data_IF_078733476010
#
_entry.id   IF_078733476010
#
_cell.length_a   1.000
_cell.length_b   1.000
_cell.length_c   1.000
_cell.angle_alpha   90.00
_cell.angle_beta   90.00
_cell.angle_gamma   90.00
#
_symmetry.space_group_name_H-M   'P 1'
#
loop_
_entity.id
_entity.type
_entity.pdbx_description
1 polymer ?
#
# COMPACT_ATOMS: atom_id res chain seq x y z
N UNK A 1 -9.37 1.37 11.53
CA UNK A 1 -9.21 1.71 10.46
C UNK A 1 -9.91 0.82 9.51
N UNK A 2 -9.07 -0.16 9.06
CA UNK A 2 -9.58 -1.80 7.99
C UNK A 2 -10.39 -2.13 8.65
N UNK A 3 -10.80 -2.48 9.72
CA UNK A 3 -12.37 -3.03 10.24
C UNK A 3 -13.79 -1.74 9.59
N UNK A 4 -13.15 -0.43 9.91
CA UNK A 4 -14.58 0.54 9.83
C UNK A 4 -14.57 0.56 8.28
N UNK A 5 -13.16 0.21 7.70
CA UNK A 5 -13.44 0.34 5.97
C UNK A 5 -13.78 -0.70 5.35
N UNK A 6 -13.43 -1.74 6.00
CA UNK A 6 -14.72 -3.06 5.47
C UNK A 6 -16.08 -3.20 5.50
N UNK A 7 -16.22 -2.42 6.67
CA UNK A 7 -17.61 -2.26 7.41
C UNK A 7 -18.46 -1.12 6.16
N UNK A 8 -18.01 -0.43 5.92
CA UNK A 8 -18.61 0.67 5.44
C UNK A 8 -18.70 0.30 3.78
N UNK A 9 -17.61 -0.85 3.43
CA UNK A 9 -17.42 -0.93 1.54
C UNK A 9 -18.57 -1.95 1.82
N UNK A 10 -19.01 -2.78 2.83
CA UNK A 10 -19.80 -3.90 2.79
C UNK A 10 -21.09 -3.51 2.63
N UNK A 11 -21.15 -2.28 3.56
CA UNK A 11 -22.80 -1.85 3.53
C UNK A 11 -23.15 -1.16 1.96
N UNK A 12 -22.16 -0.62 1.56
CA UNK A 12 -22.05 0.14 0.28
C UNK A 12 -22.73 -1.13 -0.66
N UNK A 13 -21.60 -2.28 -0.51
CA UNK A 13 -22.15 -3.26 -1.69
C UNK A 13 -23.74 -3.88 -1.53
N UNK A 14 -23.54 -4.26 -0.33
CA UNK A 14 -24.98 -4.30 -0.07
C UNK A 14 -26.08 -3.64 -0.08
N UNK A 15 -25.97 -2.42 -0.19
CA UNK A 15 -27.14 -1.39 -0.88
C UNK A 15 -27.34 -1.57 -2.27
N UNK A 16 -26.20 -1.67 -3.15
CA UNK A 16 -26.31 -1.54 -4.23
C UNK A 16 -27.00 -3.06 -4.67
N UNK A 17 -26.56 -4.01 -3.97
CA UNK A 17 -27.27 -5.30 -4.45
C UNK A 17 -28.33 -5.07 -4.45
N UNK A 18 -29.19 -4.88 -3.45
CA UNK A 18 -30.95 -4.37 -2.98
C UNK A 18 -31.57 -3.39 -4.01
N UNK A 19 -30.19 -2.15 -3.85
CA UNK A 19 -31.28 -1.08 -4.73
C UNK A 19 -31.13 -1.75 -6.35
N UNK A 20 -30.21 -2.67 -6.87
CA UNK A 20 -30.10 -3.62 -8.31
C UNK A 20 -31.38 -3.92 -8.20
N UNK A 21 -31.28 -5.08 -7.17
CA UNK A 21 -32.73 -5.98 -6.93
C UNK A 21 -34.16 -5.33 -6.93
N UNK A 22 -34.29 -4.04 -6.34
CA UNK A 22 -35.57 -3.55 -6.29
C UNK A 22 -35.71 -2.35 -7.58
N UNK A 23 -34.63 -2.84 -8.71
CA UNK A 23 -34.65 -1.81 -9.62
C UNK A 23 -34.54 -2.90 -11.19
N UNK A 24 -34.40 -3.93 -10.95
CA UNK A 24 -34.54 -5.43 -11.88
C UNK A 24 -35.96 -5.85 -11.38
N UNK A 25 -36.38 -6.18 -10.61
CA UNK A 25 -37.49 -6.73 -10.30
C UNK A 25 -39.05 -5.80 -9.79
N UNK A 26 -39.84 -6.02 -10.75
CA UNK A 26 -40.97 -5.20 -10.56
C UNK A 26 -41.95 -5.59 -9.28
N UNK A 27 -41.95 -6.88 -9.12
CA UNK A 27 -42.54 -7.25 -7.56
C UNK A 27 -42.05 -6.77 -6.01
N UNK A 28 -40.28 -6.95 -6.09
CA UNK A 28 -39.44 -6.34 -5.28
C UNK A 28 -39.66 -4.64 -5.14
N UNK A 29 -40.07 -3.98 -6.11
CA UNK A 29 -40.48 -2.54 -6.11
C UNK A 29 -41.58 -2.31 -5.50
N UNK A 30 -42.40 -3.20 -5.98
CA UNK A 30 -43.60 -3.01 -5.80
C UNK A 30 -44.16 -3.07 -4.04
N UNK A 31 -43.24 -4.14 -3.54
CA UNK A 31 -43.28 -4.75 -2.47
C UNK A 31 -42.71 -3.25 -1.44
N UNK A 32 -41.41 -2.88 -1.53
CA UNK A 32 -41.05 -1.50 -1.18
C UNK A 32 -41.52 -0.19 -1.31
N UNK A 33 -42.10 0.29 -2.32
CA UNK A 33 -42.90 1.21 -2.43
C UNK A 33 -44.41 0.84 -2.08
N UNK A 34 -44.95 -0.18 -1.42
CA UNK A 34 -46.24 0.00 -1.14
C UNK A 34 -45.75 0.55 0.55
N UNK A 35 -44.35 0.10 0.75
CA UNK A 35 -43.88 0.44 2.58
C UNK A 35 -43.70 1.79 2.58
N UNK A 36 -43.06 2.21 1.13
CA UNK A 36 -42.18 4.03 1.37
C UNK A 36 -43.53 4.56 1.43
N UNK A 37 -44.93 4.40 0.53
CA UNK A 37 -46.06 5.06 0.75
C UNK A 37 -46.49 5.83 -1.05
N UNK A 38 -44.80 5.73 -2.04
CA UNK A 38 -44.90 6.20 -3.18
C UNK A 38 -43.85 5.58 -3.61
N UNK A 39 -43.84 5.41 -5.32
CA UNK A 39 -42.43 5.11 -6.22
C UNK A 39 -41.51 6.23 -5.75
N UNK A 40 -42.03 7.54 -5.65
CA UNK A 40 -41.13 8.74 -5.63
C UNK A 40 -40.19 8.79 -4.68
N UNK A 41 -40.91 8.31 -3.56
CA UNK A 41 -40.67 8.71 -2.14
C UNK A 41 -38.83 7.51 -1.96
N UNK A 42 -39.48 6.04 -2.40
CA UNK A 42 -38.58 5.18 -2.47
C UNK A 42 -37.39 5.88 -3.03
N UNK A 43 -37.73 6.08 -4.45
CA UNK A 43 -36.51 6.80 -5.69
C UNK A 43 -35.62 7.65 -4.99
N UNK A 44 -36.38 8.31 -3.90
CA UNK A 44 -35.73 9.72 -3.66
C UNK A 44 -35.25 9.41 -2.31
N UNK A 45 -35.77 8.47 -1.12
CA UNK A 45 -35.17 7.59 -0.44
C UNK A 45 -33.80 6.60 -0.62
N UNK A 46 -33.84 6.09 -1.64
CA UNK A 46 -32.64 5.44 -2.24
C UNK A 46 -31.42 6.29 -2.60
N UNK A 47 -31.79 7.00 -3.66
CA UNK A 47 -30.71 8.69 -3.79
C UNK A 47 -30.70 9.30 -2.70
N UNK A 48 -30.98 9.68 -1.56
CA UNK A 48 -30.18 10.50 -0.91
C UNK A 48 -29.28 8.98 0.08
N UNK A 49 -29.90 8.48 0.23
CA UNK A 49 -28.74 6.51 0.95
C UNK A 49 -27.62 6.70 0.16
N UNK A 50 -27.88 6.87 -1.04
CA UNK A 50 -26.72 6.25 -2.17
C UNK A 50 -25.64 7.72 -2.04
N UNK A 51 -26.20 8.84 -1.70
CA UNK A 51 -25.29 10.28 -1.83
C UNK A 51 -24.42 9.92 -0.17
N UNK A 52 -25.25 9.82 0.71
CA UNK A 52 -24.45 9.38 2.12
C UNK A 52 -23.79 8.39 2.17
N UNK A 53 -24.05 7.20 1.22
CA UNK A 53 -23.31 6.21 1.49
C UNK A 53 -21.89 6.17 0.51
N UNK A 54 -21.94 7.30 -0.66
CA UNK A 54 -20.76 7.47 -0.99
C UNK A 54 -19.61 8.49 -0.98
N UNK A 55 -20.70 9.62 -0.01
CA UNK A 55 -19.81 10.23 0.91
C UNK A 55 -19.04 9.95 2.06
N UNK A 56 -19.90 8.79 2.38
CA UNK A 56 -18.81 8.44 3.79
C UNK A 56 -17.80 7.42 2.93
N UNK A 57 -18.02 6.54 1.95
CA UNK A 57 -17.10 5.59 1.14
C UNK A 57 -15.80 6.31 1.02
N UNK A 58 -16.24 8.03 0.13
CA UNK A 58 -14.84 9.00 0.14
C UNK A 58 -13.87 9.12 1.04
N UNK A 59 -14.80 9.88 2.17
CA UNK A 59 -14.37 10.58 3.25
C UNK A 59 -13.59 9.43 3.80
N UNK A 60 -13.47 7.94 4.27
CA UNK A 60 -12.84 6.74 4.56
C UNK A 60 -11.83 6.34 3.53
N UNK A 61 -12.06 6.70 2.05
CA UNK A 61 -10.70 6.19 1.18
C UNK A 61 -9.52 7.48 1.31
N UNK A 62 -9.97 8.62 1.41
CA UNK A 62 -8.98 9.65 1.61
C UNK A 62 -8.70 9.24 2.99
N UNK A 63 -9.09 9.37 3.94
CA UNK A 63 -8.37 8.95 5.53
C UNK A 63 -7.50 7.85 5.44
N UNK A 64 -7.74 6.91 4.72
CA UNK A 64 -6.77 5.70 4.52
C UNK A 64 -5.83 6.11 3.60
N UNK A 65 -5.88 6.59 2.87
CA UNK A 65 -4.72 7.04 1.87
C UNK A 65 -3.91 8.51 2.75
N UNK A 66 -4.37 9.63 3.38
CA UNK A 66 -3.30 10.34 4.16
C UNK A 66 -3.17 9.48 5.48
N UNK A 67 -3.73 8.75 6.07
CA UNK A 67 -3.10 8.11 6.86
C UNK A 67 -1.09 7.01 6.70
N UNK A 68 -1.70 6.38 5.62
CA UNK A 68 -0.66 5.24 4.76
C UNK A 68 0.53 6.65 4.73
N UNK A 69 0.54 7.79 4.18
CA UNK A 69 1.36 8.75 3.61
C UNK A 69 2.07 8.84 4.81
N UNK A 70 1.28 9.12 6.06
CA UNK A 70 1.78 10.23 7.24
C UNK A 70 2.59 8.86 8.16
N UNK A 71 2.36 7.53 7.82
CA UNK A 71 2.85 6.41 8.23
C UNK A 71 4.30 6.65 7.80
N UNK A 72 4.25 6.47 6.32
CA UNK A 72 5.86 6.18 5.24
C UNK A 72 6.22 7.62 5.51
N UNK A 73 6.13 8.24 5.75
CA UNK A 73 6.88 10.08 6.19
C UNK A 73 7.36 9.39 7.37
N UNK A 74 6.52 8.82 8.32
CA UNK A 74 7.37 8.56 9.66
C UNK A 74 8.49 7.84 9.82
N UNK A 75 8.39 6.89 8.82
CA UNK A 75 9.37 5.41 8.62
C UNK A 75 10.77 5.79 7.93
N UNK A 76 10.50 7.31 6.70
CA UNK A 76 11.30 7.67 5.92
C UNK A 76 12.39 7.91 6.93
N UNK A 77 11.44 8.90 8.06
CA UNK A 77 12.44 9.92 8.83
C UNK A 77 13.32 9.14 9.63
N UNK A 78 12.95 7.96 10.29
CA UNK A 78 13.58 7.42 10.97
C UNK A 78 14.38 6.43 9.96
N UNK A 79 14.66 6.31 8.95
CA UNK A 79 15.43 5.64 8.19
C UNK A 79 16.74 6.26 8.08
N UNK A 80 16.22 7.93 7.43
CA UNK A 80 17.16 8.92 7.41
C UNK A 80 18.21 9.17 8.41
N UNK A 81 17.45 9.38 9.86
CA UNK A 81 18.37 9.23 11.45
C UNK A 81 18.83 8.08 11.30
N UNK A 82 18.66 6.88 11.39
CA UNK A 82 19.58 5.52 11.07
C UNK A 82 20.98 5.63 9.82
N UNK A 83 20.17 5.76 8.99
CA UNK A 83 21.56 6.39 7.75
C UNK A 83 22.49 7.38 8.72
N UNK A 84 22.52 8.31 9.04
CA UNK A 84 23.21 9.62 9.15
C UNK A 84 24.07 8.67 10.63
N UNK A 85 23.41 7.87 11.48
CA UNK A 85 24.21 7.34 12.88
C UNK A 85 25.06 6.04 11.75
N UNK A 86 24.81 5.87 10.82
CA UNK A 86 25.84 4.79 10.80
C UNK A 86 26.86 5.80 10.03
N UNK A 87 26.36 6.60 9.04
CA UNK A 87 27.60 7.58 8.46
C UNK A 87 28.76 7.85 8.99
N UNK A 88 28.33 8.46 10.79
CA UNK A 88 28.46 9.33 11.68
C UNK A 88 29.30 8.08 12.35
N UNK A 89 29.05 7.19 12.53
CA UNK A 89 29.95 5.61 12.77
C UNK A 89 30.96 5.50 11.83
N UNK A 90 30.64 5.27 10.84
CA UNK A 90 31.86 4.51 9.74
C UNK A 90 32.50 6.27 9.40
N UNK A 91 31.97 7.21 9.96
CA UNK A 91 33.29 8.37 9.90
C UNK A 91 34.22 8.62 10.95
N UNK A 92 33.71 7.81 12.15
CA UNK A 92 34.23 8.49 13.71
C UNK A 92 35.60 6.57 13.42
N UNK A 93 35.12 6.10 12.56
CA UNK A 93 36.15 4.70 12.34
C UNK A 93 36.69 4.89 11.46
N UNK A 94 36.57 5.74 10.52
CA UNK A 94 37.61 6.43 9.29
C UNK A 94 38.90 7.01 9.91
N UNK A 95 38.30 8.25 10.83
CA UNK A 95 39.11 9.19 11.78
C UNK A 95 40.02 8.43 12.83
N UNK A 96 39.53 7.42 13.68
CA UNK A 96 40.63 6.59 14.46
C UNK A 96 41.23 5.84 13.68
N UNK A 97 40.94 5.28 12.87
CA UNK A 97 42.15 4.86 11.47
C UNK A 97 43.12 5.48 10.96
N UNK A 98 42.61 6.42 10.77
CA UNK A 98 43.96 7.83 10.44
C UNK A 98 44.65 8.35 11.19
N UNK A 99 44.18 7.86 12.49
CA UNK A 99 45.21 8.56 13.77
C UNK A 99 45.97 7.40 14.17
N UNK A 100 45.48 6.46 13.86
CA UNK A 100 46.87 5.30 14.20
C UNK A 100 47.27 5.18 13.01
N UNK A 101 48.38 5.77 12.51
CA UNK A 101 49.21 4.77 11.49
C UNK A 101 50.01 3.85 11.47
N UNK A 102 49.33 2.89 11.27
CA UNK A 102 49.46 1.22 11.92
C UNK A 102 48.81 -0.07 12.35
N UNK A 103 47.67 0.43 13.24
CA UNK A 103 46.77 -0.30 13.43
C UNK A 103 45.64 -1.06 12.00
N UNK A 104 46.28 -2.16 11.63
CA UNK A 104 45.66 -2.65 10.50
C UNK A 104 43.99 -3.10 10.95
N UNK A 105 43.36 -3.15 9.99
CA UNK A 105 41.37 -3.02 10.12
C UNK A 105 41.58 -4.17 10.61
N UNK A 106 40.66 -4.68 12.10
CA UNK A 106 40.28 -5.90 12.50
C UNK A 106 38.56 -5.88 11.55
N UNK A 107 38.59 -6.82 10.78
CA UNK A 107 37.51 -7.20 9.90
C UNK A 107 36.75 -7.54 11.07
N UNK A 108 36.02 -6.90 11.55
CA UNK A 108 35.42 -7.83 12.30
C UNK A 108 33.95 -8.92 11.45
N UNK A 109 34.11 -10.17 11.52
CA UNK A 109 33.19 -11.17 11.25
C UNK A 109 31.80 -10.94 11.56
N UNK A 110 31.19 -10.65 10.60
CA UNK A 110 29.73 -10.57 10.55
C UNK A 110 29.51 -11.73 10.13
N UNK A 111 28.83 -12.91 11.52
CA UNK A 111 28.05 -13.84 11.76
C UNK A 111 27.03 -13.76 10.99
N UNK A 112 26.80 -14.26 9.53
CA UNK A 112 25.51 -14.76 9.26
C UNK A 112 24.86 -15.34 9.65
N UNK A 113 22.99 -15.00 10.30
CA UNK A 113 22.79 -16.12 11.13
C UNK A 113 22.55 -17.30 10.09
N UNK A 114 22.53 -18.76 11.15
CA UNK A 114 22.40 -19.95 10.40
C UNK A 114 21.02 -20.13 9.53
N UNK A 115 20.70 -20.00 8.29
CA UNK A 115 19.60 -19.65 7.86
C UNK A 115 19.07 -18.49 6.97
N UNK A 116 19.99 -17.43 6.98
CA UNK A 116 19.52 -16.47 6.13
C UNK A 116 20.11 -16.86 4.44
N UNK A 117 19.01 -16.83 3.94
CA UNK A 117 18.92 -17.54 2.01
C UNK A 117 19.01 -15.69 1.83
N UNK A 118 20.05 -15.30 0.95
CA UNK A 118 20.20 -13.96 0.67
C UNK A 118 18.98 -14.07 -0.74
N UNK A 119 18.51 -13.00 -1.09
CA UNK A 119 17.43 -12.77 -2.32
C UNK A 119 18.21 -12.95 -3.33
N UNK A 120 17.56 -13.83 -4.26
CA UNK A 120 18.10 -14.25 -5.67
C UNK A 120 18.45 -12.42 -6.20
N UNK A 121 18.95 -11.95 -6.23
CA UNK A 121 19.27 -10.55 -7.31
C UNK A 121 18.90 -11.17 -8.47
N UNK A 122 17.93 -10.70 -9.46
CA UNK A 122 17.24 -10.60 -10.62
C UNK A 122 19.01 -10.14 -11.23
N UNK A 123 19.86 -11.29 -11.83
CA UNK A 123 21.20 -10.94 -12.70
C UNK A 123 20.22 -9.81 -13.99
N UNK A 124 21.32 -9.21 -14.08
CA UNK A 124 21.04 -7.81 -15.14
C UNK A 124 21.11 -8.58 -16.58
N UNK A 125 20.18 -8.39 -17.71
CA UNK A 125 20.44 -8.75 -18.64
C UNK A 125 21.55 -8.24 -19.54
N UNK A 126 22.51 -9.21 -19.22
CA UNK A 126 24.00 -8.77 -20.11
C UNK A 126 23.69 -7.84 -21.91
N UNK A 127 23.74 -6.92 -21.18
CA UNK A 127 23.44 -6.01 -22.84
C UNK A 127 24.45 -6.41 -23.72
N UNK A 128 25.29 -7.67 -24.14
CA UNK A 128 25.84 -8.15 -25.36
C UNK A 128 25.02 -7.99 -26.36
N UNK A 129 25.46 -7.68 -27.62
CA UNK A 129 24.68 -7.38 -28.63
C UNK A 129 25.17 -8.72 -29.17
N UNK A 130 24.10 -9.52 -29.23
CA UNK A 130 23.79 -10.60 -30.27
C UNK A 130 23.38 -10.60 -31.66
N UNK A 131 24.32 -11.51 -32.45
CA UNK A 131 23.47 -11.47 -33.76
C UNK A 131 22.33 -12.12 -34.12
N UNK A 132 21.46 -12.41 -35.31
CA UNK A 132 20.06 -12.43 -35.52
C UNK A 132 20.97 -14.52 -35.46
N UNK A 133 21.67 -15.11 -35.24
CA UNK A 133 22.04 -16.19 -35.08
C UNK A 133 22.57 -17.02 -33.21
N UNK A 134 22.47 -15.59 -32.92
CA UNK A 134 22.79 -15.97 -31.30
C UNK A 134 23.85 -15.72 -31.05
N UNK A 135 25.08 -15.61 -31.81
CA UNK A 135 26.42 -14.96 -31.53
C UNK A 135 26.95 -13.32 -30.47
N UNK A 136 27.57 -13.82 -29.54
CA UNK A 136 27.92 -12.20 -29.08
C UNK A 136 28.63 -11.40 -30.30
N UNK A 137 28.67 -10.37 -30.77
CA UNK A 137 29.09 -9.40 -32.25
C UNK A 137 30.20 -8.73 -31.07
N UNK A 138 31.63 -9.45 -31.46
CA UNK A 138 33.43 -9.12 -30.51
C UNK A 138 33.27 -7.44 -31.47
#
# INVERSE_FOLDING_TARGET
>A
MLAIKRLITILVMVFLLLGLLILLSPAVRNSFSNMAGSPESLFFGLFITAIILLGLQLITENLDSTMLRRDITAREGKINELKARLYDQQMEQQRLTERMPGAAPRTGVTTIPEGYVPPSTPTAPSSTPYDSSGQPLA
#
